data_IF_733459238971
#
_entry.id   IF_733459238971
#
_cell.length_a   1.000
_cell.length_b   1.000
_cell.length_c   1.000
_cell.angle_alpha   90.00
_cell.angle_beta   90.00
_cell.angle_gamma   90.00
#
_symmetry.space_group_name_H-M   'P 1'
#
loop_
_entity.id
_entity.type
_entity.pdbx_description
1 polymer ?
#
# COMPACT_ATOMS: atom_id res chain seq x y z
N UNK A 1 -36.55 -43.48 25.14
CA UNK A 1 -36.67 -42.15 25.76
C UNK A 1 -35.79 -42.31 27.43
N UNK A 2 -34.33 -41.72 27.13
CA UNK A 2 -33.42 -41.75 28.34
C UNK A 2 -33.14 -40.78 28.43
N UNK A 3 -33.11 -39.96 29.61
CA UNK A 3 -32.77 -38.99 30.26
C UNK A 3 -31.48 -39.05 30.40
N UNK A 4 -30.79 -38.00 30.18
CA UNK A 4 -29.16 -37.60 30.83
C UNK A 4 -29.18 -36.01 31.00
N UNK A 5 -29.35 -36.02 32.52
CA UNK A 5 -29.02 -34.12 32.91
C UNK A 5 -27.81 -33.94 32.60
N UNK A 6 -27.66 -32.40 32.11
CA UNK A 6 -26.37 -31.24 32.31
C UNK A 6 -26.01 -31.52 33.03
N UNK A 7 -24.47 -31.89 32.88
CA UNK A 7 -23.56 -31.04 33.62
C UNK A 7 -22.94 -29.73 33.08
N UNK A 8 -23.21 -28.88 34.11
CA UNK A 8 -22.35 -27.81 33.69
C UNK A 8 -21.01 -27.42 34.08
N UNK A 9 -20.34 -27.17 32.96
CA UNK A 9 -18.61 -27.28 33.37
C UNK A 9 -18.56 -25.44 33.04
N UNK A 10 -18.34 -24.99 34.07
CA UNK A 10 -18.07 -23.69 33.94
C UNK A 10 -16.63 -23.92 34.20
N UNK A 11 -16.03 -23.87 33.33
CA UNK A 11 -14.35 -23.26 33.02
C UNK A 11 -13.89 -22.00 32.63
N UNK A 12 -14.04 -21.20 34.06
CA UNK A 12 -13.24 -20.22 34.20
C UNK A 12 -11.70 -20.11 33.50
N UNK A 13 -11.10 -19.74 32.61
CA UNK A 13 -9.64 -19.49 32.27
C UNK A 13 -9.83 -17.89 32.18
N UNK A 14 -9.20 -17.38 33.43
CA UNK A 14 -8.83 -16.42 33.79
C UNK A 14 -7.44 -16.63 33.22
N UNK A 15 -6.81 -16.37 31.98
CA UNK A 15 -5.65 -15.92 31.39
C UNK A 15 -5.26 -14.25 31.31
N UNK A 16 -4.82 -13.81 32.51
CA UNK A 16 -3.55 -13.29 32.71
C UNK A 16 -3.64 -11.97 31.15
N UNK A 17 -3.56 -11.13 30.96
CA UNK A 17 -2.78 -10.50 29.96
C UNK A 17 -1.78 -9.78 30.61
N UNK A 18 -0.89 -10.23 29.91
CA UNK A 18 1.00 -9.15 30.04
C UNK A 18 0.49 -7.55 29.42
N UNK A 19 0.46 -7.02 30.16
CA UNK A 19 0.86 -5.50 30.20
C UNK A 19 2.10 -5.22 29.48
N UNK A 20 2.35 -5.00 28.05
CA UNK A 20 3.61 -5.00 27.10
C UNK A 20 3.36 -3.31 27.62
N UNK A 21 4.53 -3.10 28.59
CA UNK A 21 4.44 -1.69 28.80
C UNK A 21 5.43 -1.02 27.58
N UNK A 22 5.04 0.08 27.32
CA UNK A 22 5.17 0.73 25.80
C UNK A 22 7.08 1.24 25.33
N UNK A 23 7.29 1.16 24.27
CA UNK A 23 8.19 1.70 24.01
C UNK A 23 7.66 3.00 22.90
N UNK A 24 7.49 4.39 23.66
CA UNK A 24 6.99 5.08 22.81
C UNK A 24 8.29 5.90 23.02
N UNK A 25 9.22 5.74 22.21
CA UNK A 25 10.28 6.91 22.30
C UNK A 25 9.82 8.66 21.76
N UNK A 26 9.70 9.22 22.94
CA UNK A 26 9.45 10.70 22.35
C UNK A 26 11.22 11.48 22.13
N UNK A 27 11.30 12.89 21.50
CA UNK A 27 12.27 12.97 20.63
C UNK A 27 13.78 13.02 20.87
N UNK A 28 14.26 13.36 19.68
CA UNK A 28 16.25 13.81 20.40
C UNK A 28 15.40 15.45 19.78
N UNK A 29 16.51 16.23 20.84
CA UNK A 29 16.68 17.62 20.99
C UNK A 29 17.57 17.95 19.66
N UNK A 30 16.94 19.13 19.36
CA UNK A 30 17.85 20.03 18.26
C UNK A 30 19.09 20.40 19.26
N UNK A 31 20.31 20.48 18.84
CA UNK A 31 21.18 21.43 18.93
C UNK A 31 21.47 22.60 17.82
N UNK A 32 21.02 23.86 17.71
CA UNK A 32 21.46 24.75 16.94
C UNK A 32 22.90 24.87 16.09
N UNK A 33 23.43 25.28 15.38
CA UNK A 33 24.86 25.83 14.65
C UNK A 33 24.56 26.56 13.30
N UNK A 34 24.18 27.50 13.41
CA UNK A 34 24.72 28.99 12.39
C UNK A 34 25.72 28.63 11.76
N UNK A 35 25.67 28.76 10.44
CA UNK A 35 26.72 29.19 9.30
C UNK A 35 25.90 29.82 8.41
N UNK A 36 26.58 31.26 8.35
CA UNK A 36 25.57 32.27 7.42
C UNK A 36 26.36 32.95 6.38
N UNK A 37 25.90 33.08 5.58
CA UNK A 37 26.34 34.13 3.90
C UNK A 37 26.97 32.71 3.23
N UNK A 38 26.54 32.97 1.88
CA UNK A 38 26.31 34.46 1.28
C UNK A 38 25.76 33.31 -0.43
N UNK A 39 25.12 34.55 -0.81
CA UNK A 39 24.94 34.64 -2.22
C UNK A 39 23.75 33.39 -3.39
N UNK A 40 22.53 33.29 -3.29
CA UNK A 40 22.20 33.67 -4.37
C UNK A 40 20.31 33.44 -4.16
N UNK A 41 19.43 34.62 -4.45
CA UNK A 41 18.26 34.40 -4.47
C UNK A 41 17.70 33.39 -5.93
N UNK A 42 17.73 31.71 -5.91
CA UNK A 42 16.85 31.15 -6.49
C UNK A 42 15.54 31.21 -6.74
N UNK A 43 15.27 31.99 -7.49
CA UNK A 43 13.56 32.19 -7.57
C UNK A 43 12.99 31.24 -8.30
N UNK A 44 12.39 30.20 -7.68
CA UNK A 44 12.58 28.87 -8.59
C UNK A 44 11.23 29.59 -9.30
N UNK A 45 11.52 29.48 -10.51
CA UNK A 45 10.35 29.97 -11.90
C UNK A 45 9.32 28.89 -11.63
N UNK A 46 8.71 28.51 -10.97
CA UNK A 46 6.98 28.03 -11.25
C UNK A 46 6.93 27.72 -12.67
N UNK A 47 6.88 26.97 -13.52
CA UNK A 47 6.41 26.25 -14.68
C UNK A 47 6.02 25.85 -14.35
N UNK A 48 4.65 26.40 -14.85
CA UNK A 48 3.47 26.20 -14.76
C UNK A 48 3.31 25.12 -15.81
N UNK A 49 3.71 24.24 -16.00
CA UNK A 49 4.34 22.62 -16.89
C UNK A 49 3.63 21.88 -16.06
N UNK A 50 2.33 21.93 -15.89
CA UNK A 50 1.01 21.33 -15.38
C UNK A 50 0.95 19.81 -16.64
N UNK A 51 2.12 19.22 -16.89
CA UNK A 51 1.58 18.01 -17.75
C UNK A 51 1.01 16.86 -16.80
N UNK A 52 -0.03 16.86 -16.39
CA UNK A 52 -0.66 15.98 -15.77
C UNK A 52 -0.47 14.80 -16.03
N UNK A 53 0.64 14.00 -15.22
CA UNK A 53 1.12 12.63 -16.09
C UNK A 53 0.18 11.94 -16.48
N UNK A 54 0.09 11.63 -17.74
CA UNK A 54 -1.25 10.10 -18.75
C UNK A 54 -1.13 8.97 -17.14
N UNK A 55 -1.92 8.69 -17.14
CA UNK A 55 -2.85 7.53 -16.79
C UNK A 55 -2.25 6.19 -16.27
N UNK A 56 -1.09 6.26 -17.18
CA UNK A 56 -0.49 4.45 -16.88
C UNK A 56 0.00 3.83 -16.25
N UNK A 57 0.07 4.21 -14.68
CA UNK A 57 0.62 4.15 -13.47
C UNK A 57 -0.19 2.95 -12.75
N UNK A 58 0.11 1.58 -13.03
CA UNK A 58 -0.47 0.57 -12.23
C UNK A 58 0.34 0.52 -11.52
N UNK A 59 -0.31 -0.07 -10.25
CA UNK A 59 0.06 0.07 -8.60
C UNK A 59 -0.44 -1.09 -7.45
N UNK A 60 0.56 -2.00 -7.93
CA UNK A 60 0.77 -3.23 -6.95
C UNK A 60 0.60 -2.34 -5.56
N UNK A 61 -0.75 -2.87 -5.04
CA UNK A 61 -1.19 -2.66 -3.41
C UNK A 61 -1.31 -3.82 -2.50
N UNK A 62 -1.12 -5.22 -2.90
CA UNK A 62 -0.59 -6.14 -2.12
C UNK A 62 -1.49 -7.36 -3.08
N UNK A 63 -2.07 -8.39 -1.69
CA UNK A 63 -2.27 -9.60 -2.03
C UNK A 63 -3.81 -9.73 -1.52
N UNK A 64 -4.33 -10.39 -1.86
CA UNK A 64 -5.48 -11.56 -0.89
C UNK A 64 -5.83 -13.00 -1.09
N UNK A 65 -6.05 -13.23 -0.07
CA UNK A 65 -6.29 -14.53 0.08
C UNK A 65 -7.52 -14.90 -1.59
N UNK A 66 -7.20 -16.11 -1.77
CA UNK A 66 -8.51 -17.01 -3.01
C UNK A 66 -9.79 -16.78 -2.01
N UNK A 67 -9.65 -17.21 -0.67
CA UNK A 67 -11.12 -17.54 -0.50
C UNK A 67 -11.90 -16.07 -0.41
N UNK A 68 -10.79 -14.65 0.16
CA UNK A 68 -11.44 -13.50 -0.50
C UNK A 68 -12.00 -12.97 -1.15
N UNK A 69 -11.18 -13.66 -2.37
CA UNK A 69 -11.32 -13.14 -3.56
C UNK A 69 -12.74 -13.90 -4.09
N UNK A 70 -12.58 -15.35 -3.64
CA UNK A 70 -14.00 -15.85 -4.24
C UNK A 70 -15.38 -15.19 -4.01
N UNK A 71 -15.24 -14.88 -2.19
CA UNK A 71 -15.94 -14.29 -1.65
C UNK A 71 -16.64 -12.95 -2.04
N UNK A 72 -15.67 -12.00 -2.56
CA UNK A 72 -15.36 -10.73 -2.99
C UNK A 72 -16.76 -11.24 -4.73
N UNK A 73 -16.01 -11.94 -5.57
CA UNK A 73 -17.00 -12.76 -7.11
C UNK A 73 -18.60 -12.83 -6.22
N UNK A 74 -18.58 -13.53 -5.66
CA UNK A 74 -20.17 -14.22 -5.11
C UNK A 74 -20.73 -12.93 -4.49
N UNK A 75 -20.34 -11.85 -3.90
CA UNK A 75 -21.11 -10.81 -3.02
C UNK A 75 -21.14 -9.70 -4.21
N UNK A 76 -21.01 -9.72 -5.19
CA UNK A 76 -21.14 -8.79 -6.46
C UNK A 76 -21.88 -9.70 -7.67
N UNK A 77 -22.08 -10.82 -7.27
CA UNK A 77 -22.85 -11.62 -8.41
C UNK A 77 -22.29 -12.03 -9.82
N UNK A 78 -20.61 -12.08 -9.66
CA UNK A 78 -19.74 -12.10 -11.18
C UNK A 78 -19.15 -13.01 -11.24
N UNK A 79 -18.39 -13.41 -12.05
CA UNK A 79 -17.37 -14.24 -12.62
C UNK A 79 -16.21 -13.83 -13.17
N UNK A 80 -15.37 -13.96 -12.44
CA UNK A 80 -13.86 -13.63 -13.30
C UNK A 80 -13.58 -14.15 -14.74
N UNK A 81 -13.09 -13.22 -15.58
CA UNK A 81 -12.95 -13.59 -16.69
C UNK A 81 -11.63 -14.37 -16.99
N UNK A 82 -11.80 -15.37 -17.57
CA UNK A 82 -10.24 -15.98 -18.12
C UNK A 82 -9.24 -15.20 -18.53
N UNK A 83 -7.80 -14.87 -18.18
CA UNK A 83 -6.74 -14.42 -18.62
C UNK A 83 -5.52 -14.72 -18.31
N UNK A 84 -4.61 -15.18 -19.76
CA UNK A 84 -3.06 -15.62 -19.35
C UNK A 84 -1.95 -14.99 -18.40
N UNK A 85 -2.21 -13.74 -17.90
CA UNK A 85 -1.17 -13.00 -17.48
C UNK A 85 -2.14 -11.44 -16.58
N UNK A 86 -1.26 -11.18 -15.75
CA UNK A 86 -1.62 -10.35 -14.66
C UNK A 86 -1.46 -8.84 -15.66
N UNK A 87 -0.65 -8.64 -16.81
CA UNK A 87 -0.84 -7.77 -17.80
C UNK A 87 -1.73 -7.54 -18.24
N UNK A 88 -2.27 -8.85 -18.74
CA UNK A 88 -3.66 -8.56 -19.76
C UNK A 88 -4.88 -8.36 -18.96
N UNK A 89 -5.16 -8.79 -17.24
CA UNK A 89 -5.85 -8.15 -16.66
C UNK A 89 -6.02 -6.73 -16.36
N UNK A 90 -5.01 -6.11 -16.16
CA UNK A 90 -4.59 -4.84 -15.74
C UNK A 90 -5.12 -3.93 -17.32
N UNK A 91 -4.71 -4.77 -18.29
CA UNK A 91 -5.04 -3.88 -19.72
C UNK A 91 -6.99 -3.48 -19.93
N UNK A 92 -7.04 -5.34 -19.66
CA UNK A 92 -8.63 -5.12 -19.66
C UNK A 92 -9.10 -3.94 -18.80
N UNK A 93 -9.21 -4.20 -17.15
CA UNK A 93 -9.47 -3.07 -16.15
C UNK A 93 -9.23 -1.81 -16.89
N UNK A 94 -8.44 -1.70 -17.65
CA UNK A 94 -8.16 -0.05 -17.91
C UNK A 94 -8.69 0.22 -19.21
N UNK A 95 -9.12 -0.76 -19.72
CA UNK A 95 -10.20 -0.13 -21.36
C UNK A 95 -11.48 0.45 -20.68
N UNK A 96 -11.79 -0.38 -19.57
CA UNK A 96 -13.29 0.43 -19.06
C UNK A 96 -12.96 1.17 -18.09
N UNK A 97 -12.97 2.48 -18.40
CA UNK A 97 -13.14 3.58 -17.70
C UNK A 97 -13.96 3.44 -16.25
N UNK A 98 -14.62 2.74 -15.86
CA UNK A 98 -15.36 2.90 -14.36
C UNK A 98 -14.56 2.26 -13.40
N UNK A 99 -13.58 0.77 -13.79
CA UNK A 99 -12.81 0.09 -13.29
C UNK A 99 -11.49 0.89 -12.35
N UNK A 100 -11.31 1.11 -10.96
CA UNK A 100 -10.23 1.51 -10.26
C UNK A 100 -9.32 0.19 -9.88
N UNK A 101 -9.41 -1.24 -9.97
CA UNK A 101 -9.45 -2.17 -9.20
C UNK A 101 -9.27 -3.39 -10.39
N UNK A 102 -8.21 -4.18 -10.48
CA UNK A 102 -7.83 -5.17 -10.94
C UNK A 102 -7.23 -6.10 -9.95
N UNK A 103 -8.05 -7.64 -9.77
CA UNK A 103 -7.69 -8.33 -9.05
C UNK A 103 -6.81 -9.51 -10.29
N UNK A 104 -6.19 -10.42 -9.90
CA UNK A 104 -5.95 -11.45 -10.66
C UNK A 104 -4.98 -12.61 -9.80
N UNK A 105 -5.66 -13.93 -9.83
CA UNK A 105 -5.12 -15.24 -9.67
C UNK A 105 -4.58 -15.72 -10.46
N UNK A 106 -3.13 -15.84 -10.49
CA UNK A 106 -1.70 -16.77 -11.66
C UNK A 106 -2.38 -17.73 -11.61
N UNK A 107 -2.61 -18.85 -10.15
CA UNK A 107 -3.22 -20.02 -10.54
C UNK A 107 -4.38 -20.16 -11.26
N UNK A 108 -5.37 -19.36 -11.15
CA UNK A 108 -6.99 -19.29 -11.92
C UNK A 108 -6.89 -19.43 -13.32
N UNK A 109 -5.79 -17.96 -13.27
CA UNK A 109 -5.91 -17.63 -14.97
C UNK A 109 -7.32 -16.42 -14.59
N UNK A 110 -7.74 -16.14 -13.38
CA UNK A 110 -8.63 -15.28 -13.25
C UNK A 110 -8.41 -13.92 -13.07
N UNK A 111 -9.48 -13.37 -13.86
CA UNK A 111 -9.11 -11.58 -13.66
C UNK A 111 -10.55 -11.00 -13.19
N UNK A 112 -10.71 -10.36 -11.91
CA UNK A 112 -11.56 -9.51 -12.09
C UNK A 112 -11.90 -7.77 -12.30
N UNK A 113 -12.63 -6.70 -12.61
CA UNK A 113 -12.00 -5.34 -12.65
C UNK A 113 -13.47 -4.77 -11.93
N UNK A 114 -12.65 -4.17 -10.54
CA UNK A 114 -14.17 -4.01 -9.71
C UNK A 114 -13.43 -2.23 -9.69
N UNK A 115 -14.77 -1.31 -9.22
CA UNK A 115 -14.84 -0.50 -8.85
C UNK A 115 -14.05 0.36 -7.90
N UNK A 116 -12.85 0.99 -8.06
CA UNK A 116 -12.43 1.80 -6.31
C UNK A 116 -12.90 1.63 -4.91
N UNK A 117 -14.27 1.26 -4.79
CA UNK A 117 -14.66 1.68 -3.57
C UNK A 117 -15.00 -0.12 -3.19
N UNK A 118 -14.60 -1.10 -4.39
CA UNK A 118 -14.85 -2.16 -4.03
C UNK A 118 -13.64 -2.97 -3.50
N UNK A 119 -12.42 -2.29 -2.18
CA UNK A 119 -11.54 -2.22 -2.11
C UNK A 119 -11.14 -4.02 -1.30
N UNK A 120 -10.50 -4.45 -1.28
CA UNK A 120 -10.46 -6.01 -0.51
C UNK A 120 -10.44 -5.36 1.26
N UNK A 121 -11.30 -6.06 1.94
CA UNK A 121 -11.21 -6.20 3.38
C UNK A 121 -9.89 -6.43 4.40
N UNK A 122 -9.28 -5.78 5.07
CA UNK A 122 -8.22 -6.44 5.75
C UNK A 122 -7.79 -7.87 6.41
N UNK A 123 -8.90 -8.49 6.80
CA UNK A 123 -8.50 -9.89 7.02
C UNK A 123 -8.27 -10.78 5.49
N UNK A 124 -8.62 -10.31 4.34
CA UNK A 124 -7.95 -10.64 3.16
C UNK A 124 -6.96 -10.37 2.98
N UNK A 125 -6.07 -9.61 3.61
CA UNK A 125 -4.99 -9.22 3.15
C UNK A 125 -3.81 -10.47 3.33
N UNK A 126 -3.10 -11.05 2.37
CA UNK A 126 -2.04 -11.86 2.59
C UNK A 126 -0.67 -11.37 2.25
N UNK A 127 0.81 -12.38 2.51
CA UNK A 127 1.96 -11.88 2.38
C UNK A 127 1.83 -12.10 0.78
N UNK A 128 2.86 -11.00 0.47
CA UNK A 128 3.18 -11.40 -0.93
C UNK A 128 4.87 -12.17 -0.77
N UNK A 129 4.80 -12.69 -2.13
CA UNK A 129 6.39 -13.07 -2.16
C UNK A 129 7.53 -11.90 -2.54
N UNK A 130 6.79 -10.80 -3.32
CA UNK A 130 7.70 -10.05 -4.05
C UNK A 130 7.20 -8.68 -4.55
N UNK A 131 7.21 -7.66 -4.71
CA UNK A 131 7.21 -6.21 -5.32
C UNK A 131 6.29 -6.17 -6.66
N UNK A 132 6.56 -7.11 -7.85
CA UNK A 132 6.03 -7.40 -8.53
C UNK A 132 4.95 -7.61 -8.46
N UNK A 133 4.20 -8.43 -7.26
CA UNK A 133 2.93 -8.80 -7.53
C UNK A 133 2.52 -10.22 -7.34
N UNK A 134 3.67 -11.04 -7.13
CA UNK A 134 3.49 -12.47 -6.91
C UNK A 134 3.30 -12.82 -5.59
N UNK A 135 2.16 -13.43 -5.49
CA UNK A 135 1.61 -13.52 -3.42
C UNK A 135 2.03 -15.03 -3.39
N UNK A 136 1.91 -14.85 -1.63
CA UNK A 136 3.28 -15.61 -1.02
C UNK A 136 2.17 -16.96 -1.17
N UNK A 137 0.49 -17.38 -1.36
CA UNK A 137 -0.09 -18.64 -1.59
C UNK A 137 0.13 -18.70 -2.57
N UNK A 138 -0.35 -20.24 -3.21
CA UNK A 138 -0.64 -20.77 -4.17
C UNK A 138 -1.47 -20.23 -5.02
N UNK A 139 -2.62 -19.43 -4.15
CA UNK A 139 -3.99 -19.78 -5.45
C UNK A 139 -4.14 -17.94 -5.11
N UNK A 140 -3.46 -17.60 -4.25
CA UNK A 140 -3.36 -16.06 -3.76
C UNK A 140 -3.59 -15.11 -5.15
N UNK A 141 -4.39 -13.64 -4.96
CA UNK A 141 -4.54 -12.94 -5.73
C UNK A 141 -4.03 -11.80 -5.84
N UNK A 142 -3.25 -11.37 -6.83
CA UNK A 142 -2.51 -9.84 -6.33
C UNK A 142 -3.61 -8.67 -7.47
N UNK A 143 -3.80 -7.52 -6.22
CA UNK A 143 -4.22 -6.55 -6.53
C UNK A 143 -3.73 -4.97 -7.13
N UNK A 144 -4.08 -4.38 -7.95
CA UNK A 144 -3.70 -3.60 -8.92
C UNK A 144 -4.35 -2.34 -8.61
N UNK A 145 -3.94 -1.18 -8.31
CA UNK A 145 -5.14 -0.01 -8.74
C UNK A 145 -4.84 0.60 -10.01
N UNK A 146 -5.59 1.18 -10.89
CA UNK A 146 -5.39 1.60 -12.24
C UNK A 146 -5.31 2.88 -12.16
N UNK A 147 -5.57 3.80 -11.36
CA UNK A 147 -5.31 5.49 -11.27
C UNK A 147 -5.37 6.12 -10.44
N UNK A 148 -4.06 5.76 -9.57
CA UNK A 148 -3.25 6.35 -8.48
C UNK A 148 -2.64 7.09 -8.81
N UNK A 149 -2.54 8.46 -8.13
CA UNK A 149 -1.39 9.51 -8.48
C UNK A 149 -0.23 9.11 -7.56
N UNK A 150 0.42 8.43 -7.25
CA UNK A 150 1.56 7.68 -7.14
C UNK A 150 2.13 6.33 -7.70
N UNK A 151 3.59 6.64 -7.06
CA UNK A 151 4.55 5.41 -8.00
C UNK A 151 4.90 4.19 -6.74
N UNK A 152 4.47 2.64 -6.98
CA UNK A 152 4.58 2.23 -6.06
C UNK A 152 6.52 1.61 -5.92
N UNK A 153 6.74 1.93 -4.76
CA UNK A 153 8.51 2.09 -4.85
C UNK A 153 8.77 0.88 -4.43
N UNK A 154 8.44 0.04 -3.26
CA UNK A 154 8.84 -1.10 -2.85
C UNK A 154 7.84 -1.51 -1.19
N UNK A 155 8.70 -2.68 -0.84
CA UNK A 155 7.90 -2.91 0.67
C UNK A 155 8.90 -2.59 1.66
N UNK A 156 8.61 -2.06 2.96
CA UNK A 156 10.30 -2.22 3.81
C UNK A 156 9.17 -2.39 5.52
N UNK A 157 10.67 -3.26 5.82
CA UNK A 157 9.89 -3.58 7.16
C UNK A 157 9.89 -2.68 8.45
N UNK A 158 11.07 -1.34 7.97
CA UNK A 158 10.80 -0.20 8.77
C UNK A 158 11.03 1.10 7.93
N UNK A 159 10.54 2.08 7.93
CA UNK A 159 10.85 3.50 7.28
C UNK A 159 12.17 4.22 7.80
N UNK A 160 13.10 4.87 6.72
CA UNK A 160 13.90 5.65 7.68
C UNK A 160 13.57 7.47 7.99
N UNK A 161 12.67 7.55 7.25
CA UNK A 161 11.75 9.41 8.06
C UNK A 161 11.33 8.70 9.10
N UNK A 162 10.82 9.85 9.27
CA UNK A 162 9.46 9.95 10.67
C UNK A 162 8.28 10.82 9.48
N UNK A 163 7.23 10.56 9.35
CA UNK A 163 6.47 10.73 8.63
C UNK A 163 6.09 12.52 9.53
N UNK A 164 5.00 12.93 9.02
CA UNK A 164 5.22 14.31 9.33
C UNK A 164 3.42 14.53 9.69
N UNK A 165 2.54 13.13 8.99
CA UNK A 165 1.36 12.72 9.23
C UNK A 165 0.88 11.74 9.37
N UNK A 166 0.55 10.93 10.36
CA UNK A 166 0.28 9.42 10.45
C UNK A 166 -1.78 9.59 10.59
N UNK A 167 -2.50 8.62 10.17
CA UNK A 167 -3.76 8.56 10.02
C UNK A 167 -4.31 7.04 10.04
N UNK A 168 -5.15 6.66 10.83
CA UNK A 168 -5.64 5.30 10.55
C UNK A 168 -6.77 5.41 9.08
N UNK A 169 -6.96 4.85 8.43
CA UNK A 169 -8.19 5.12 7.01
C UNK A 169 -8.81 3.46 7.13
N UNK A 170 -9.63 4.17 6.59
CA UNK A 170 -10.68 2.34 6.06
C UNK A 170 -10.19 1.82 5.13
N UNK A 171 -10.05 2.73 4.09
CA UNK A 171 -9.44 2.30 3.16
C UNK A 171 -7.97 2.66 2.41
N UNK A 172 -7.47 1.93 1.26
CA UNK A 172 -5.59 2.04 0.93
C UNK A 172 -5.93 3.58 0.31
N UNK A 173 -7.02 3.69 -0.47
CA UNK A 173 -7.81 5.30 -1.58
C UNK A 173 -7.21 6.48 -0.71
N UNK A 174 -8.09 6.14 0.63
CA UNK A 174 -8.78 7.23 1.67
C UNK A 174 -6.77 7.33 2.05
N UNK A 175 -6.03 6.70 2.29
CA UNK A 175 -4.66 7.14 2.46
C UNK A 175 -4.14 7.66 1.47
N UNK A 176 -3.75 7.19 0.09
CA UNK A 176 -3.43 7.85 -1.02
C UNK A 176 -3.85 9.53 -1.12
N UNK A 177 -5.07 9.62 -0.80
CA UNK A 177 -5.58 10.70 -0.70
C UNK A 177 -5.71 11.97 0.45
N UNK A 178 -5.20 11.24 1.39
CA UNK A 178 -4.93 12.30 2.94
C UNK A 178 -3.65 12.88 2.52
N UNK A 179 -2.61 12.50 1.78
CA UNK A 179 -1.73 12.96 1.61
C UNK A 179 -1.54 14.78 0.77
N UNK A 180 -1.16 15.38 1.20
CA UNK A 180 -0.99 16.72 0.21
C UNK A 180 -0.14 16.56 -1.15
N UNK A 181 -0.80 17.31 -2.35
CA UNK A 181 -0.49 17.24 -3.59
C UNK A 181 1.70 17.71 -3.70
N UNK A 182 1.94 17.98 -2.48
CA UNK A 182 2.88 18.24 -2.68
C UNK A 182 4.11 17.30 -1.82
N UNK A 183 3.58 15.92 -1.72
CA UNK A 183 4.08 15.56 -0.74
C UNK A 183 4.93 14.51 -1.35
N UNK A 184 6.78 13.89 -1.02
CA UNK A 184 7.33 13.38 -2.02
C UNK A 184 6.86 11.98 -1.92
N UNK A 185 6.30 11.37 -0.59
CA UNK A 185 5.97 9.95 -0.49
C UNK A 185 4.96 9.90 0.29
N UNK A 186 3.63 8.69 0.09
CA UNK A 186 3.29 8.37 1.20
C UNK A 186 3.88 6.91 1.49
N UNK A 187 3.33 5.96 2.25
CA UNK A 187 3.51 4.48 3.30
C UNK A 187 2.43 4.40 3.60
N UNK A 188 1.82 3.13 3.48
CA UNK A 188 0.63 2.29 4.00
C UNK A 188 0.89 0.96 4.67
N UNK A 189 0.35 0.15 5.80
CA UNK A 189 0.50 -0.95 6.29
C UNK A 189 -0.94 -1.07 6.62
N UNK A 190 -1.25 -2.89 6.51
CA UNK A 190 -2.13 -3.33 6.72
C UNK A 190 -2.00 -3.57 8.51
N UNK A 191 -3.48 -2.90 9.58
CA UNK A 191 -3.69 -2.98 10.81
C UNK A 191 -3.79 -4.55 10.96
N UNK A 192 -2.96 -5.16 11.52
CA UNK A 192 -3.36 -6.40 12.56
C UNK A 192 -4.53 -6.43 13.77
N UNK A 193 -3.95 -5.36 13.96
CA UNK A 193 -5.03 -5.11 15.78
C UNK A 193 -5.48 -4.07 15.57
N UNK A 194 -6.94 -4.16 14.43
CA UNK A 194 -8.22 -3.17 14.30
C UNK A 194 -8.53 -2.94 12.93
N UNK A 195 -9.68 -2.47 13.01
CA UNK A 195 -9.79 -2.38 11.35
C UNK A 195 -8.83 -0.96 10.25
N UNK A 196 -8.62 -1.03 9.24
CA UNK A 196 -7.92 -0.41 8.38
C UNK A 196 -6.42 -0.30 8.11
N UNK A 197 -6.28 0.76 7.83
CA UNK A 197 -4.75 0.47 7.55
C UNK A 197 -3.98 2.27 7.85
N UNK A 198 -3.05 2.32 8.62
CA UNK A 198 -1.99 2.84 8.77
C UNK A 198 -1.42 3.64 7.83
N UNK A 199 -2.26 5.06 7.77
CA UNK A 199 -1.06 5.70 6.66
C UNK A 199 -0.64 6.93 7.20
N UNK A 200 0.71 7.01 6.32
CA UNK A 200 2.20 8.02 6.71
C UNK A 200 2.29 8.82 5.65
N UNK A 201 2.84 10.00 5.29
CA UNK A 201 2.89 11.10 4.68
C UNK A 201 4.17 11.63 5.20
N UNK A 202 4.89 11.98 3.92
CA UNK A 202 6.49 12.26 3.97
C UNK A 202 6.45 13.40 2.95
N UNK A 203 7.18 14.45 3.44
CA UNK A 203 7.45 15.60 2.65
C UNK A 203 8.24 15.36 1.86
N UNK A 204 9.35 14.80 1.98
CA UNK A 204 10.25 14.05 1.25
C UNK A 204 10.17 12.48 0.81
N UNK A 205 10.48 11.78 -0.64
CA UNK A 205 10.67 10.34 -0.64
C UNK A 205 11.31 10.00 0.70
N UNK A 206 10.97 8.92 0.71
CA UNK A 206 10.78 8.31 1.83
C UNK A 206 11.50 6.74 2.07
N UNK A 207 12.75 6.26 1.85
CA UNK A 207 12.89 4.27 2.01
C UNK A 207 12.69 3.79 3.42
N UNK A 208 13.48 3.13 3.39
CA UNK A 208 13.03 1.62 4.84
C UNK A 208 14.75 0.61 4.47
N UNK A 209 14.35 -0.16 5.16
CA UNK A 209 15.01 -1.63 5.62
C UNK A 209 13.93 -2.28 4.35
N UNK A 210 14.82 -2.43 3.55
CA UNK A 210 13.73 -3.86 2.36
C UNK A 210 13.34 -4.73 3.15
N UNK A 211 11.83 -4.63 3.00
CA UNK A 211 11.09 -6.24 3.19
C UNK A 211 11.50 -7.15 1.75
N UNK A 212 11.37 -8.12 2.54
CA UNK A 212 11.86 -9.59 1.31
C UNK A 212 9.95 -9.43 0.65
N UNK A 213 9.08 -8.64 1.29
CA UNK A 213 7.72 -9.67 0.72
C UNK A 213 6.70 -8.22 1.36
N UNK A 214 5.85 -8.29 0.49
CA UNK A 214 4.59 -7.00 0.78
C UNK A 214 3.51 -7.89 1.87
N UNK A 215 2.29 -6.72 2.16
CA UNK A 215 1.63 -7.59 2.83
C UNK A 215 1.49 -7.55 4.43
N UNK A 216 1.15 -8.34 5.47
CA UNK A 216 1.16 -7.82 6.71
C UNK A 216 2.21 -7.59 7.22
N UNK A 217 2.47 -6.39 8.27
CA UNK A 217 3.16 -6.39 9.55
C UNK A 217 4.32 -5.41 8.44
N UNK A 218 4.07 -5.17 7.01
CA UNK A 218 5.21 -4.64 6.03
C UNK A 218 4.71 -3.30 5.17
N UNK A 219 5.20 -1.95 5.02
CA UNK A 219 5.50 -0.92 4.59
C UNK A 219 5.51 -1.04 3.31
N UNK A 220 4.09 -0.33 2.36
CA UNK A 220 3.99 -0.17 1.22
C UNK A 220 4.51 1.25 0.67
N UNK A 221 5.62 1.58 0.16
CA UNK A 221 5.82 3.13 -0.39
C UNK A 221 5.53 3.31 -1.33
N UNK A 222 5.24 4.61 -1.40
CA UNK A 222 4.84 5.37 -2.60
C UNK A 222 5.35 6.54 -2.89
N UNK A 223 5.57 6.78 -4.30
CA UNK A 223 6.64 8.29 -4.47
C UNK A 223 5.58 9.47 -5.16
N UNK A 224 5.64 10.14 -5.07
CA UNK A 224 5.06 11.19 -6.40
C UNK A 224 5.84 11.42 -7.53
N UNK A 225 5.10 11.35 -9.04
CA UNK A 225 6.05 11.47 -10.27
C UNK A 225 6.99 12.88 -10.26
N UNK A 226 6.63 13.96 -8.94
CA UNK A 226 7.02 15.45 -9.25
C UNK A 226 8.36 15.54 -9.64
N UNK A 227 9.34 14.70 -9.36
CA UNK A 227 10.68 14.61 -9.52
C UNK A 227 11.92 13.92 -9.80
N UNK A 228 11.32 12.66 -9.97
CA UNK A 228 12.61 11.79 -10.21
C UNK A 228 12.75 11.35 -12.28
N UNK A 229 12.39 12.69 -12.75
CA UNK A 229 13.09 12.84 -14.12
C UNK A 229 14.38 13.69 -13.68
N UNK A 230 15.42 12.67 -14.38
CA UNK A 230 17.31 12.89 -14.43
C UNK A 230 17.80 13.48 -12.88
N UNK A 231 18.14 11.87 -12.55
CA UNK A 231 19.32 12.23 -11.61
C UNK A 231 20.03 10.61 -12.67
N UNK A 232 19.97 10.45 -13.59
CA UNK A 232 20.59 9.43 -14.66
C UNK A 232 21.96 10.70 -14.52
N UNK A 233 23.06 10.43 -13.84
CA UNK A 233 24.55 11.23 -14.31
C UNK A 233 24.42 11.57 -15.62
N UNK A 234 25.01 13.26 -15.50
CA UNK A 234 25.81 13.80 -16.05
C UNK A 234 27.27 13.55 -16.30
N UNK A 235 27.41 12.21 -17.11
CA UNK A 235 28.67 11.76 -17.07
C UNK A 235 29.58 12.70 -18.45
N UNK A 236 30.41 13.57 -17.65
CA UNK A 236 30.65 14.90 -18.41
C UNK A 236 31.45 14.39 -19.54
N UNK A 237 31.24 14.86 -20.57
CA UNK A 237 32.10 14.62 -22.00
C UNK A 237 32.73 16.37 -22.33
N UNK A 238 33.45 16.38 -21.69
CA UNK A 238 34.51 17.05 -22.24
C UNK A 238 35.68 16.84 -23.23
N UNK A 239 35.10 17.17 -24.38
CA UNK A 239 36.49 17.09 -26.09
C UNK A 239 35.67 18.85 -26.26
#
# INVERSE_FOLDING_TARGET
MIFLPLNLIVHCILSISPRVLGFIQDPYNPYPSNTSLDGDLFNPKATDDISIPNPEHVRFIGCISFGGFQELLQENGVQGVYLPSRDGCITLCRVDQPFGLAYFSEHAKSCYCAPKEQHPMIEWVVGGMDDEGNCGGWDDVSIDYLNLPWIFHGCYSSLWSTPYRSEIVSDPIECVNSCQPRDGSVAMIPRVEGDGWLCACYEEPTEGVIGRQCGLGIWQAYFRNLKYVSWVQGGGESS
#
